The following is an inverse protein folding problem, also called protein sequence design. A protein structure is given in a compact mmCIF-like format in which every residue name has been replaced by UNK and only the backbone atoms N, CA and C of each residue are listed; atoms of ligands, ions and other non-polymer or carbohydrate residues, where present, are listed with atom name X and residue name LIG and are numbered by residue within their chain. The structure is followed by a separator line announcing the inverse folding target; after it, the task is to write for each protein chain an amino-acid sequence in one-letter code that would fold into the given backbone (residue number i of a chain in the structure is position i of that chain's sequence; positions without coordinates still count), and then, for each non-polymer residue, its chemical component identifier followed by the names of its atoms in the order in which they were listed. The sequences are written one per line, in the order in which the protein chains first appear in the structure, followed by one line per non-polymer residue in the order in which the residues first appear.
data_IF_438779893514
#
_entry.id   IF_438779893514
#
_cell.length_a   1.000
_cell.length_b   1.000
_cell.length_c   1.000
_cell.angle_alpha   90.00
_cell.angle_beta   90.00
_cell.angle_gamma   90.00
#
_symmetry.space_group_name_H-M   'P 1'
#
loop_
_entity.id
_entity.type
_entity.pdbx_description
1 polymer ?
#
# COMPACT_ATOMS: atom_id res chain seq x y z
N UNK A 1 5.50 10.50 33.41
CA UNK A 1 5.87 9.12 32.50
C UNK A 1 6.47 9.99 30.84
N UNK A 2 5.32 10.74 30.65
CA UNK A 2 5.69 11.48 29.14
C UNK A 2 7.15 12.07 29.03
N UNK A 3 7.49 12.96 29.88
CA UNK A 3 8.84 13.70 29.72
C UNK A 3 9.87 12.89 29.54
N UNK A 4 9.85 11.42 30.43
CA UNK A 4 11.43 10.13 30.16
C UNK A 4 10.97 9.50 28.97
N UNK A 5 10.20 9.34 28.36
CA UNK A 5 9.36 8.75 27.10
C UNK A 5 10.10 9.37 25.84
N UNK A 6 9.54 10.96 25.83
CA UNK A 6 10.42 11.42 25.67
C UNK A 6 11.87 11.57 25.02
N UNK A 7 12.12 12.20 26.04
CA UNK A 7 13.96 11.77 26.25
C UNK A 7 14.37 11.01 25.43
N UNK A 8 14.49 9.52 26.26
CA UNK A 8 14.54 8.21 25.21
C UNK A 8 14.28 7.95 23.83
N UNK A 9 13.10 8.34 23.38
CA UNK A 9 12.47 8.23 22.11
C UNK A 9 13.69 9.42 21.23
N UNK A 10 14.07 10.55 21.47
CA UNK A 10 14.78 11.49 21.46
C UNK A 10 16.37 11.01 21.20
N UNK A 11 16.62 9.99 21.27
CA UNK A 11 17.80 9.08 21.11
C UNK A 11 18.25 7.91 20.09
N UNK A 12 16.69 8.04 19.55
CA UNK A 12 16.61 7.01 18.37
C UNK A 12 16.08 8.01 17.03
N UNK A 13 16.61 7.43 15.51
CA UNK A 13 15.63 7.65 14.60
C UNK A 13 14.44 8.56 14.92
N UNK A 14 14.12 9.49 14.60
CA UNK A 14 12.86 9.58 14.41
C UNK A 14 11.29 8.62 13.85
N UNK A 15 12.06 8.43 12.75
CA UNK A 15 11.38 7.15 11.79
C UNK A 15 11.05 6.19 12.39
N UNK A 16 12.01 5.47 13.32
CA UNK A 16 11.90 4.22 14.15
C UNK A 16 11.14 4.83 15.45
N UNK A 17 11.39 5.45 16.03
CA UNK A 17 10.30 6.68 16.85
C UNK A 17 9.21 5.89 16.67
N UNK A 18 8.88 7.41 15.55
CA UNK A 18 7.22 7.06 14.91
C UNK A 18 6.63 5.90 14.37
N UNK A 19 7.31 4.98 13.63
CA UNK A 19 7.33 3.43 13.48
C UNK A 19 7.01 2.58 14.26
N UNK A 20 7.93 2.42 15.01
CA UNK A 20 8.01 0.92 15.93
C UNK A 20 7.56 0.87 16.88
N UNK A 21 7.81 2.06 18.07
CA UNK A 21 7.03 2.92 19.42
C UNK A 21 5.81 3.44 19.02
N UNK A 22 5.81 4.21 18.12
CA UNK A 22 4.31 4.73 18.52
C UNK A 22 3.29 4.31 17.61
N UNK A 23 4.02 3.26 16.39
CA UNK A 23 2.95 2.53 15.66
C UNK A 23 2.54 2.90 14.50
N UNK A 24 2.93 4.44 14.24
CA UNK A 24 3.20 5.37 13.06
C UNK A 24 3.09 5.17 11.91
N UNK A 25 2.88 3.61 11.35
CA UNK A 25 4.06 3.05 9.87
C UNK A 25 3.52 4.20 8.98
N UNK A 26 2.51 4.43 8.82
CA UNK A 26 1.54 5.36 7.75
C UNK A 26 2.24 6.41 7.59
N UNK A 27 2.93 7.34 8.51
CA UNK A 27 3.63 8.57 8.19
C UNK A 27 5.39 8.28 7.98
N UNK A 28 5.94 7.11 8.20
CA UNK A 28 7.28 7.01 7.97
C UNK A 28 7.26 6.19 6.21
N UNK A 29 6.34 5.96 5.82
CA UNK A 29 6.55 5.59 4.43
C UNK A 29 6.11 6.57 3.69
N UNK A 30 5.16 7.46 3.76
CA UNK A 30 5.17 8.47 2.81
C UNK A 30 5.62 9.93 3.19
N UNK A 31 6.00 10.41 4.25
CA UNK A 31 6.97 11.60 4.70
C UNK A 31 8.01 11.41 5.86
N UNK A 32 8.84 12.29 5.98
CA UNK A 32 10.01 12.51 6.05
C UNK A 32 9.67 12.66 7.50
N UNK A 33 9.64 11.74 8.74
CA UNK A 33 9.60 12.13 10.17
C UNK A 33 10.76 12.72 10.71
N UNK A 34 10.82 13.95 10.79
CA UNK A 34 11.66 14.83 12.02
C UNK A 34 11.43 14.87 13.37
N UNK A 35 12.25 14.63 13.97
CA UNK A 35 12.22 15.10 15.67
C UNK A 35 11.18 15.85 16.57
N UNK A 36 11.41 16.96 15.72
CA UNK A 36 9.97 18.32 16.13
C UNK A 36 8.93 17.15 15.67
N UNK A 37 8.22 15.91 14.77
CA UNK A 37 6.97 15.66 14.38
C UNK A 37 6.64 14.54 15.58
N UNK A 38 7.97 14.07 16.50
CA UNK A 38 7.85 12.83 17.10
C UNK A 38 7.39 13.78 18.54
N UNK A 39 7.98 15.23 18.65
CA UNK A 39 7.39 15.88 19.50
C UNK A 39 6.49 16.58 19.86
N UNK A 40 6.01 16.74 18.81
CA UNK A 40 4.93 17.24 18.37
C UNK A 40 3.47 16.24 18.47
N UNK A 41 3.68 15.02 18.40
CA UNK A 41 2.79 14.04 18.64
C UNK A 41 2.52 14.01 20.37
N UNK A 42 3.55 14.23 20.71
CA UNK A 42 3.24 14.42 22.38
C UNK A 42 3.22 15.95 22.72
N UNK A 43 2.61 16.34 22.07
CA UNK A 43 2.16 18.09 22.72
C UNK A 43 1.01 18.16 22.08
N UNK A 44 0.79 18.59 20.84
CA UNK A 44 -0.16 18.34 19.90
C UNK A 44 -0.56 17.78 18.87
N UNK A 45 -1.41 16.56 18.98
CA UNK A 45 -1.23 15.63 17.84
C UNK A 45 -2.45 15.87 16.80
N UNK A 46 -3.53 17.31 17.13
CA UNK A 46 -4.19 17.53 15.61
C UNK A 46 -3.57 18.40 14.95
N UNK A 47 -2.57 19.43 15.10
CA UNK A 47 -1.97 20.32 14.52
C UNK A 47 -0.53 19.26 13.84
N UNK A 48 -0.06 18.09 14.62
CA UNK A 48 0.51 17.07 13.77
C UNK A 48 -0.10 16.31 12.58
N UNK A 49 -1.77 16.23 13.02
CA UNK A 49 -2.32 15.70 12.01
C UNK A 49 -2.66 15.89 10.49
N UNK A 50 -3.26 17.42 11.25
CA UNK A 50 -2.96 18.71 10.14
C UNK A 50 -1.84 18.94 9.47
N UNK A 51 -1.42 18.86 9.64
CA UNK A 51 0.44 19.40 9.08
C UNK A 51 1.17 18.05 8.43
N UNK A 52 0.60 16.63 8.50
CA UNK A 52 0.58 15.76 7.73
C UNK A 52 -0.20 15.62 6.80
N UNK A 53 -1.00 16.10 6.69
CA UNK A 53 -2.17 16.17 5.99
C UNK A 53 -3.55 15.04 6.13
N UNK A 54 -4.20 15.06 6.02
CA UNK A 54 -5.77 14.37 6.46
C UNK A 54 -5.29 12.81 5.39
N UNK A 55 -4.91 12.82 4.51
CA UNK A 55 -4.80 11.57 3.47
C UNK A 55 -4.19 10.49 3.99
N UNK A 56 -2.92 11.45 5.02
CA UNK A 56 -1.56 10.17 5.47
C UNK A 56 -2.10 9.61 6.92
N UNK A 57 -2.69 9.92 7.43
CA UNK A 57 -3.46 9.84 8.99
C UNK A 57 -4.80 9.01 8.76
N UNK A 58 -5.31 8.83 7.31
CA UNK A 58 -6.36 7.39 6.59
C UNK A 58 -5.38 6.18 6.00
N UNK A 59 -4.26 6.56 6.30
CA UNK A 59 -3.23 5.24 5.26
C UNK A 59 -3.92 3.90 5.58
N UNK A 60 -3.53 2.49 5.44
CA UNK A 60 -3.15 1.16 5.94
C UNK A 60 -1.87 1.65 6.55
N UNK A 61 -2.04 0.91 8.29
CA UNK A 61 -0.73 0.31 8.62
C UNK A 61 -0.33 -1.29 7.86
N UNK A 62 0.45 -1.10 8.18
CA UNK A 62 1.30 -2.80 7.32
C UNK A 62 0.83 -3.87 8.59
N UNK A 63 0.66 -4.93 7.70
CA UNK A 63 0.18 -5.99 8.70
C UNK A 63 0.99 -6.68 9.83
N UNK A 64 1.27 -6.09 10.63
CA UNK A 64 2.77 -6.68 11.35
C UNK A 64 1.75 -7.06 12.71
N UNK A 65 2.81 -8.09 13.00
CA UNK A 65 2.77 -8.50 14.86
C UNK A 65 3.14 -7.94 15.82
N UNK A 66 1.98 -7.15 16.65
CA UNK A 66 2.26 -6.43 17.82
C UNK A 66 3.04 -6.84 18.77
N UNK A 67 3.91 -6.54 19.38
CA UNK A 67 4.79 -5.32 19.40
C UNK A 67 5.88 -5.32 17.85
N UNK A 68 6.09 -4.74 16.88
CA UNK A 68 6.63 -4.68 15.98
C UNK A 68 8.41 -5.10 16.40
N UNK A 69 8.80 -4.67 17.42
CA UNK A 69 10.21 -5.08 17.64
C UNK A 69 10.50 -6.35 18.26
N UNK A 70 9.35 -6.98 18.50
CA UNK A 70 9.58 -8.34 19.08
C UNK A 70 9.27 -9.72 17.68
N UNK A 71 8.93 -9.02 16.90
CA UNK A 71 8.72 -9.84 15.56
C UNK A 71 9.77 -9.81 14.59
N UNK A 72 10.56 -11.30 13.64
CA UNK A 72 10.86 -10.81 12.30
C UNK A 72 10.21 -10.08 11.92
N UNK A 73 8.99 -9.81 11.14
CA UNK A 73 8.72 -9.02 10.49
C UNK A 73 8.94 -7.57 10.22
N UNK A 74 8.42 -6.94 11.76
CA UNK A 74 8.84 -5.38 12.37
C UNK A 74 9.71 -5.20 11.81
N UNK A 75 11.37 -6.19 12.42
CA UNK A 75 12.38 -5.74 12.24
C UNK A 75 12.98 -5.46 10.89
N UNK A 76 12.68 -6.58 10.01
CA UNK A 76 13.08 -6.93 8.84
C UNK A 76 12.44 -5.81 7.62
N UNK A 77 11.09 -4.73 8.33
CA UNK A 77 10.50 -3.63 7.60
C UNK A 77 11.38 -2.89 8.02
N UNK A 78 11.74 -2.37 9.21
CA UNK A 78 12.41 -1.72 9.79
C UNK A 78 13.48 -1.41 9.30
N UNK A 79 14.41 -2.34 9.13
CA UNK A 79 15.74 -2.86 8.68
C UNK A 79 16.34 -1.98 7.34
N UNK A 80 14.71 -2.64 6.21
CA UNK A 80 14.87 -1.95 4.75
C UNK A 80 14.59 -0.80 4.47
N UNK A 81 13.69 0.02 5.30
CA UNK A 81 13.54 0.82 5.30
C UNK A 81 14.60 2.19 5.97
N UNK A 82 15.26 1.93 6.74
CA UNK A 82 16.67 2.18 7.29
C UNK A 82 17.75 2.50 6.60
N UNK A 83 17.22 0.97 6.13
CA UNK A 83 18.98 1.04 4.89
C UNK A 83 18.85 1.69 3.41
N UNK A 84 17.41 1.81 2.84
CA UNK A 84 17.08 2.23 1.46
C UNK A 84 17.41 3.77 1.90
N UNK A 85 17.14 4.63 3.13
CA UNK A 85 17.10 5.83 3.40
C UNK A 85 18.46 6.17 3.61
N UNK A 86 19.50 5.22 4.20
CA UNK A 86 20.71 5.52 3.96
C UNK A 86 21.84 5.35 3.01
N UNK A 87 21.03 4.72 1.65
CA UNK A 87 21.44 4.21 0.82
C UNK A 87 20.98 5.81 -0.16
N UNK A 88 19.86 6.11 0.01
CA UNK A 88 19.42 7.24 -1.03
C UNK A 88 20.43 8.73 -0.62
N UNK A 89 20.73 9.14 1.19
CA UNK A 89 21.02 9.77 1.35
C UNK A 89 22.73 9.78 1.13
N UNK A 90 23.42 8.55 1.21
CA UNK A 90 24.94 8.32 0.77
C UNK A 90 24.72 8.75 -1.25
N UNK A 91 23.85 8.50 -1.81
CA UNK A 91 24.10 8.74 -3.06
C UNK A 91 23.86 10.51 -3.58
N UNK A 92 23.03 11.12 -2.57
CA UNK A 92 22.82 12.55 -2.60
C UNK A 92 24.29 13.33 -2.55
N UNK A 93 24.75 12.56 -1.25
CA UNK A 93 25.96 13.40 -0.41
C UNK A 93 27.19 13.41 -1.33
N UNK A 94 27.38 12.28 -1.39
CA UNK A 94 28.65 11.56 -2.62
C UNK A 94 28.66 11.57 -3.54
N UNK A 95 27.45 12.03 -4.43
CA UNK A 95 27.21 11.75 -6.22
C UNK A 95 27.37 10.21 -6.72
N UNK A 96 27.54 8.98 -5.43
CA UNK A 96 27.53 7.87 -5.51
C UNK A 96 26.78 6.53 -6.29
N UNK A 97 27.29 6.55 -7.36
CA UNK A 97 26.25 5.54 -8.33
C UNK A 97 26.28 4.43 -7.31
N UNK A 98 27.60 3.88 -7.13
CA UNK A 98 27.37 2.20 -6.71
C UNK A 98 26.23 2.37 -5.27
N UNK A 99 26.01 3.25 -4.59
CA UNK A 99 25.03 3.31 -3.93
C UNK A 99 23.82 3.34 -4.07
N UNK A 100 23.46 3.97 -5.30
CA UNK A 100 22.28 3.97 -6.12
C UNK A 100 22.50 2.53 -6.80
N UNK A 101 22.70 1.50 -7.31
CA UNK A 101 22.80 0.41 -7.71
C UNK A 101 22.80 -0.32 -6.96
N UNK A 102 23.19 -0.45 -5.58
CA UNK A 102 23.20 -1.32 -4.23
C UNK A 102 21.36 -0.84 -4.05
N UNK A 103 20.96 0.25 -3.69
CA UNK A 103 19.53 0.37 -3.62
C UNK A 103 18.72 0.00 -4.68
N UNK A 104 18.98 0.05 -5.88
CA UNK A 104 18.04 -0.24 -6.87
C UNK A 104 18.13 -1.73 -7.03
N UNK A 105 19.06 -2.39 -6.66
CA UNK A 105 19.21 -4.19 -6.33
C UNK A 105 18.84 -4.44 -5.23
N UNK A 106 18.66 -4.00 -4.16
CA UNK A 106 18.26 -4.25 -3.09
C UNK A 106 16.48 -4.31 -2.99
N UNK A 107 16.27 -3.38 -3.87
CA UNK A 107 14.52 -3.07 -3.46
C UNK A 107 13.95 -4.08 -4.64
N UNK A 108 14.95 -4.36 -5.81
CA UNK A 108 14.14 -5.15 -6.93
C UNK A 108 14.46 -6.94 -6.34
N UNK A 109 15.70 -7.04 -5.00
CA UNK A 109 15.50 -8.50 -4.80
C UNK A 109 14.72 -8.62 -3.46
N UNK A 110 13.87 -7.32 -2.93
CA UNK A 110 13.21 -7.50 -1.94
C UNK A 110 11.50 -7.01 -1.93
N UNK A 111 11.52 -6.43 -2.87
CA UNK A 111 9.92 -5.82 -2.74
C UNK A 111 9.04 -6.76 -2.77
N UNK A 112 8.99 -7.49 -3.37
CA UNK A 112 7.99 -8.14 -3.32
C UNK A 112 7.35 -9.38 -2.34
N UNK A 113 8.51 -9.71 -1.89
CA UNK A 113 8.64 -10.50 -0.45
C UNK A 113 7.99 -9.48 0.78
N UNK A 114 8.15 -8.20 0.90
CA UNK A 114 8.02 -6.96 2.04
C UNK A 114 6.67 -6.86 1.69
N UNK A 115 6.43 -6.34 0.46
CA UNK A 115 5.03 -6.36 -0.23
C UNK A 115 3.79 -7.43 0.23
N UNK A 116 4.32 -8.80 0.27
CA UNK A 116 3.65 -9.93 0.89
C UNK A 116 3.53 -10.10 2.40
N UNK A 117 4.81 -9.58 2.89
CA UNK A 117 5.07 -9.46 4.28
C UNK A 117 3.96 -8.87 5.21
N UNK A 118 3.99 -7.29 4.58
CA UNK A 118 3.37 -6.38 4.89
C UNK A 118 2.29 -6.16 4.95
N UNK A 119 1.13 -6.81 3.44
CA UNK A 119 0.03 -6.70 2.96
C UNK A 119 0.15 -4.93 2.69
N UNK A 120 1.23 -4.82 2.25
CA UNK A 120 1.27 -3.34 1.40
C UNK A 120 1.83 -3.32 -0.25
N UNK A 121 0.76 -2.45 -1.11
CA UNK A 121 1.66 -2.17 -2.77
C UNK A 121 2.57 -1.62 -2.41
N UNK A 122 2.94 0.10 -1.38
CA UNK A 122 3.86 0.54 -1.15
C UNK A 122 4.92 0.78 -0.23
N UNK A 123 5.78 -0.55 -0.29
CA UNK A 123 6.48 -0.16 0.53
C UNK A 123 8.06 -0.10 0.64
N UNK A 124 8.31 0.64 -0.47
CA UNK A 124 9.28 1.83 -0.59
C UNK A 124 8.80 3.15 -0.19
N UNK A 125 9.66 3.81 1.05
CA UNK A 125 8.79 5.02 1.69
C UNK A 125 9.29 6.16 0.34
N UNK A 126 7.81 7.23 -0.02
CA UNK A 126 8.65 7.74 -1.02
C UNK A 126 9.60 9.22 -0.61
N UNK A 127 10.07 9.35 0.27
CA UNK A 127 11.14 10.05 1.08
C UNK A 127 12.31 9.74 0.11
N UNK A 128 12.28 8.24 0.15
CA UNK A 128 13.68 7.15 -0.45
C UNK A 128 13.81 7.96 -1.99
N UNK A 129 12.85 7.88 -2.37
CA UNK A 129 12.49 8.68 -4.12
C UNK A 129 12.69 9.85 -4.87
N UNK A 130 11.71 10.43 -3.04
CA UNK A 130 11.94 12.33 -3.42
C UNK A 130 13.37 12.62 -3.13
N UNK A 131 14.13 12.40 -1.99
CA UNK A 131 15.39 12.93 -2.35
C UNK A 131 16.23 12.05 -3.53
N UNK A 132 15.85 11.39 -4.33
CA UNK A 132 16.93 11.00 -5.67
C UNK A 132 16.16 11.72 -6.91
N UNK A 133 14.65 12.10 -6.80
CA UNK A 133 14.48 13.25 -7.61
C UNK A 133 14.67 14.74 -7.37
N UNK A 134 15.22 15.12 -6.75
CA UNK A 134 15.49 16.48 -6.18
C UNK A 134 16.61 15.84 -5.69
N UNK A 135 17.36 15.47 -6.09
CA UNK A 135 19.25 15.51 -6.17
C UNK A 135 19.72 16.65 -7.45
N UNK A 136 20.95 17.22 -6.94
CA UNK A 136 21.68 18.15 -7.55
C UNK A 136 22.18 17.32 -8.37
N UNK A 137 22.52 16.13 -8.82
CA UNK A 137 23.15 15.41 -9.66
C UNK A 137 22.08 15.03 -10.81
N UNK A 138 22.21 15.11 -12.30
CA UNK A 138 21.68 15.25 -13.12
C UNK A 138 21.88 13.61 -13.89
N UNK A 139 22.66 12.94 -13.40
CA UNK A 139 23.43 11.23 -13.38
C UNK A 139 22.52 10.28 -12.48
N UNK A 140 22.28 10.66 -11.13
CA UNK A 140 21.72 10.06 -10.39
C UNK A 140 20.38 10.06 -10.17
N UNK A 141 20.07 11.55 -10.84
CA UNK A 141 17.81 12.09 -11.04
C UNK A 141 17.93 10.58 -12.27
N UNK A 142 18.30 11.22 -13.41
CA UNK A 142 18.39 9.73 -14.77
C UNK A 142 18.55 8.40 -14.30
N UNK A 143 19.67 7.68 -13.26
CA UNK A 143 19.45 6.33 -13.15
C UNK A 143 18.39 5.88 -12.09
N UNK A 144 18.22 6.90 -11.11
CA UNK A 144 16.97 6.99 -10.54
C UNK A 144 15.61 6.60 -10.62
N UNK A 145 15.20 6.73 -12.52
CA UNK A 145 14.15 6.43 -13.35
C UNK A 145 14.30 4.70 -13.03
N UNK A 146 15.11 4.00 -12.85
CA UNK A 146 14.96 2.37 -12.53
C UNK A 146 14.12 2.41 -11.63
N UNK A 147 13.83 3.47 -10.80
CA UNK A 147 12.53 2.86 -9.68
C UNK A 147 11.00 2.88 -10.07
N UNK A 148 11.16 3.43 -11.18
CA UNK A 148 9.92 3.80 -11.47
C UNK A 148 8.76 3.08 -11.88
N UNK A 149 9.26 1.54 -12.48
CA UNK A 149 8.39 0.64 -12.60
C UNK A 149 8.19 0.08 -11.93
N UNK A 150 8.93 -0.27 -10.34
CA UNK A 150 8.32 -0.53 -9.06
C UNK A 150 6.80 0.52 -8.71
N UNK A 151 7.04 1.45 -8.70
CA UNK A 151 6.03 2.33 -8.38
C UNK A 151 4.81 2.26 -9.38
N UNK A 152 5.14 2.11 -10.64
CA UNK A 152 4.07 1.76 -11.79
C UNK A 152 3.38 0.26 -11.06
N UNK A 153 4.36 -0.69 -11.40
CA UNK A 153 3.91 -2.01 -10.76
C UNK A 153 3.09 -1.88 -9.74
N UNK A 154 3.59 -1.10 -8.42
CA UNK A 154 2.89 -0.93 -6.80
C UNK A 154 1.40 0.19 -7.28
N UNK A 155 1.12 0.78 -8.16
CA UNK A 155 -0.04 1.51 -8.55
C UNK A 155 -0.73 0.49 -9.51
N UNK A 156 -0.24 -0.23 -10.05
CA UNK A 156 -1.02 -1.25 -11.34
C UNK A 156 -2.41 -2.04 -10.67
N UNK A 157 -3.23 -1.91 -11.18
CA UNK A 157 -4.61 -2.82 -10.52
C UNK A 157 -4.27 -4.14 -11.14
N UNK A 158 -4.03 -5.11 -9.58
CA UNK A 158 -4.05 -6.38 -10.41
C UNK A 158 -5.16 -7.26 -9.06
N UNK A 159 -6.91 -7.55 -10.42
CA UNK A 159 -7.49 -8.17 -9.75
C UNK A 159 -7.57 -9.36 -8.88
N UNK A 160 -8.47 -9.93 -8.15
CA UNK A 160 -9.82 -9.27 -7.55
C UNK A 160 -9.61 -9.63 -5.90
N UNK A 161 -10.76 -9.10 -5.39
CA UNK A 161 -10.83 -9.14 -3.79
C UNK A 161 -10.53 -7.59 -2.73
N UNK A 162 -9.35 -6.88 -3.21
CA UNK A 162 -8.97 -5.98 -2.12
C UNK A 162 -8.26 -4.61 -2.74
N UNK A 163 -9.65 -4.10 -3.97
CA UNK A 163 -9.67 -3.18 -4.60
C UNK A 163 -9.82 -1.52 -3.61
N UNK A 164 -10.10 -1.68 -2.45
CA UNK A 164 -10.52 -0.61 -1.56
C UNK A 164 -9.32 -0.29 -0.56
N UNK A 165 -8.06 -1.51 -0.28
CA UNK A 165 -7.06 -1.27 0.25
C UNK A 165 -6.01 -0.68 -0.55
N UNK A 166 -5.89 -1.04 -1.49
CA UNK A 166 -4.98 -0.68 -3.03
C UNK A 166 -5.67 1.06 -3.27
N UNK A 167 -6.92 0.94 -3.18
CA UNK A 167 -7.71 2.29 -3.18
C UNK A 167 -7.00 3.06 -2.18
N UNK A 168 -7.15 3.20 -1.55
CA UNK A 168 -6.50 3.94 -0.44
C UNK A 168 -5.14 3.76 -0.52
N UNK A 169 -4.13 3.47 -0.29
CA UNK A 169 -2.76 3.80 -0.93
C UNK A 169 -2.40 4.35 -2.02
N UNK A 170 -3.25 4.35 -2.99
CA UNK A 170 -2.95 4.95 -4.44
C UNK A 170 -3.61 6.72 -3.86
N UNK A 171 -4.55 6.56 -3.46
CA UNK A 171 -4.69 7.81 -3.11
C UNK A 171 -3.76 8.81 -2.19
N UNK A 172 -3.08 8.12 -1.32
CA UNK A 172 -2.10 8.58 -0.05
C UNK A 172 -1.01 9.06 -1.40
N UNK A 173 -0.78 8.17 -2.07
CA UNK A 173 0.67 7.95 -3.49
C UNK A 173 0.42 8.89 -4.07
N UNK A 174 -1.25 9.38 -4.67
CA UNK A 174 -1.12 10.58 -5.57
C UNK A 174 -0.84 11.67 -4.62
N UNK A 175 -1.26 12.15 -3.57
CA UNK A 175 -1.41 13.09 -2.56
C UNK A 175 -0.25 13.90 -1.89
N UNK A 176 0.74 12.49 -1.76
CA UNK A 176 2.51 12.95 -1.55
C UNK A 176 2.92 13.32 -2.72
N UNK A 177 2.96 12.66 -4.21
CA UNK A 177 2.98 12.71 -5.41
C UNK A 177 2.93 14.32 -5.47
N UNK A 178 1.40 15.31 -5.32
CA UNK A 178 0.81 16.07 -5.84
C UNK A 178 1.62 17.41 -4.67
N UNK A 179 2.07 16.97 -3.79
CA UNK A 179 2.82 17.64 -2.21
C UNK A 179 3.97 17.93 -3.02
N UNK A 180 4.81 16.91 -3.88
CA UNK A 180 6.52 17.35 -4.00
C UNK A 180 6.09 17.44 -5.70
N UNK A 181 5.11 17.10 -6.79
CA UNK A 181 4.77 18.07 -8.06
C UNK A 181 4.80 19.89 -7.49
N UNK A 182 3.97 20.22 -6.54
CA UNK A 182 3.85 21.75 -5.84
C UNK A 182 4.54 22.44 -5.13
N UNK A 183 5.63 21.08 -5.12
CA UNK A 183 7.16 22.04 -4.24
C UNK A 183 7.77 22.98 -5.24
N UNK A 184 7.82 24.00 -4.62
CA UNK A 184 8.78 25.34 -5.61
C UNK A 184 9.63 25.39 -5.43
N UNK A 185 10.49 24.72 -4.28
CA UNK A 185 11.60 25.18 -3.48
C UNK A 185 12.92 24.48 -3.78
N UNK A 186 12.53 23.01 -5.73
CA UNK A 186 13.38 22.46 -6.26
C UNK A 186 12.33 22.54 -7.48
N UNK A 187 13.08 21.63 -8.47
CA UNK A 187 12.96 21.24 -9.60
C UNK A 187 12.94 19.51 -9.85
N UNK A 188 12.28 18.69 -9.63
CA UNK A 188 12.30 17.71 -9.73
C UNK A 188 12.70 17.15 -11.20
N UNK A 189 13.59 15.79 -11.00
CA UNK A 189 13.39 15.32 -12.59
C UNK A 189 11.96 14.49 -13.13
N UNK A 190 11.09 14.11 -12.48
CA UNK A 190 9.82 13.48 -12.85
C UNK A 190 9.01 14.82 -13.43
N UNK A 191 9.55 15.71 -13.20
CA UNK A 191 8.32 17.26 -13.57
C UNK A 191 9.17 17.20 -14.93
N UNK A 192 10.51 17.15 -15.39
CA UNK A 192 11.22 17.87 -15.86
C UNK A 192 11.78 16.65 -17.25
N UNK A 193 12.11 15.33 -16.95
CA UNK A 193 12.37 14.65 -17.57
C UNK A 193 11.42 13.81 -18.32
N UNK A 194 11.43 13.35 -19.62
CA UNK A 194 10.60 12.34 -20.40
C UNK A 194 9.88 11.73 -19.92
N UNK A 195 11.04 10.48 -19.23
CA UNK A 195 10.77 9.33 -18.39
C UNK A 195 9.42 9.20 -17.49
N UNK A 196 9.97 10.59 -16.64
CA UNK A 196 9.21 10.88 -15.36
C UNK A 196 7.70 11.86 -15.96
N UNK A 197 7.47 12.49 -16.65
CA UNK A 197 6.31 12.82 -17.50
C UNK A 197 5.69 11.99 -17.90
N UNK A 198 6.36 11.00 -18.38
CA UNK A 198 5.19 9.49 -18.75
C UNK A 198 4.82 8.75 -17.71
N UNK A 199 5.33 8.63 -16.56
CA UNK A 199 5.24 8.44 -15.34
C UNK A 199 3.82 9.01 -14.77
N UNK A 200 3.85 10.50 -15.12
CA UNK A 200 3.16 11.15 -14.55
C UNK A 200 1.46 11.26 -15.09
N UNK A 201 2.14 10.84 -16.34
CA UNK A 201 0.76 10.58 -17.14
C UNK A 201 0.41 9.04 -17.00
N UNK A 202 1.18 8.16 -16.77
CA UNK A 202 0.38 6.98 -16.48
C UNK A 202 -0.19 7.03 -14.86
N UNK A 203 0.08 7.88 -14.12
CA UNK A 203 -0.63 7.90 -12.84
C UNK A 203 -1.82 8.33 -13.08
N UNK A 204 -2.09 9.74 -14.22
CA UNK A 204 -2.54 10.71 -14.32
C UNK A 204 -4.12 9.51 -15.09
N UNK A 205 -3.65 8.88 -15.82
CA UNK A 205 -4.62 7.94 -16.98
C UNK A 205 -5.03 7.06 -15.81
N UNK A 206 -4.47 6.54 -14.50
CA UNK A 206 -5.01 5.52 -13.28
C UNK A 206 -5.94 6.82 -12.97
N UNK A 207 -5.81 7.68 -12.34
CA UNK A 207 -7.00 8.65 -11.85
C UNK A 207 -8.19 8.68 -12.91
N UNK A 208 -8.11 9.23 -14.11
CA UNK A 208 -8.87 9.12 -15.02
C UNK A 208 -9.81 7.66 -14.70
N UNK A 209 -9.24 6.73 -15.07
CA UNK A 209 -9.92 5.11 -15.06
C UNK A 209 -10.33 4.62 -14.21
N UNK A 210 -10.20 5.00 -12.87
CA UNK A 210 -10.51 5.01 -11.55
C UNK A 210 -11.60 5.83 -10.69
N UNK A 211 -11.52 7.04 -11.08
CA UNK A 211 -12.41 8.58 -10.91
C UNK A 211 -13.73 8.10 -10.71
N UNK A 212 -14.63 7.25 -11.66
CA UNK A 212 -15.46 6.87 -11.28
C UNK A 212 -15.69 5.71 -10.61
N UNK A 213 -14.54 4.86 -9.90
CA UNK A 213 -14.66 3.91 -9.02
C UNK A 213 -13.78 3.66 -7.63
N UNK A 214 -13.23 4.54 -7.08
CA UNK A 214 -12.43 4.58 -6.12
C UNK A 214 -13.35 5.14 -5.12
N UNK A 215 -13.92 3.88 -4.33
CA UNK A 215 -14.73 4.25 -3.00
C UNK A 215 -13.85 5.17 -2.43
N UNK A 216 -14.32 6.29 -1.96
CA UNK A 216 -13.40 7.34 -1.21
C UNK A 216 -13.96 6.35 0.23
N UNK A 217 -12.82 6.21 1.44
CA UNK A 217 -13.27 5.44 2.42
C UNK A 217 -14.54 6.01 3.27
N UNK A 218 -15.01 5.48 3.86
CA UNK A 218 -16.70 6.07 4.29
C UNK A 218 -16.46 7.31 5.15
N UNK A 219 -15.52 7.92 4.94
CA UNK A 219 -15.05 9.36 6.33
C UNK A 219 -14.37 10.00 4.69
N UNK A 220 -14.24 10.06 3.70
CA UNK A 220 -14.58 11.26 2.48
C UNK A 220 -15.54 11.72 2.41
N UNK A 221 -15.41 13.23 2.18
CA UNK A 221 -16.51 14.04 1.87
C UNK A 221 -15.68 13.99 0.20
N UNK A 222 -17.33 14.50 -0.51
CA UNK A 222 -17.08 14.65 -1.93
C UNK A 222 -16.54 15.77 -2.06
N UNK A 223 -16.52 16.96 -0.91
CA UNK A 223 -15.46 18.15 -1.18
C UNK A 223 -13.96 17.35 -1.20
N UNK A 224 -13.45 16.81 -0.23
CA UNK A 224 -12.12 16.14 -0.30
C UNK A 224 -11.31 15.89 -1.24
N UNK A 225 -12.44 15.23 -2.14
CA UNK A 225 -12.07 14.45 -3.80
C UNK A 225 -12.03 15.38 -4.58
N UNK A 226 -13.12 16.63 -4.50
CA UNK A 226 -13.08 17.42 -5.34
C UNK A 226 -11.53 19.03 -5.48
N UNK A 227 -11.17 18.55 -4.16
CA UNK A 227 -9.86 19.63 -3.46
C UNK A 227 -8.82 18.79 -4.43
N UNK A 228 -8.88 17.57 -3.75
CA UNK A 228 -7.68 16.72 -4.66
C UNK A 228 -7.50 16.82 -6.04
N UNK A 229 -8.55 16.98 -6.59
CA UNK A 229 -8.81 16.80 -8.26
C UNK A 229 -8.52 18.11 -9.01
N UNK A 230 -8.83 18.93 -7.96
CA UNK A 230 -8.01 20.13 -8.72
C UNK A 230 -6.78 20.66 -8.29
N UNK A 231 -6.49 20.16 -7.39
CA UNK A 231 -4.94 20.64 -7.13
C UNK A 231 -4.20 19.73 -7.59
N UNK A 232 -4.77 18.51 -8.14
CA UNK A 232 -4.15 17.16 -8.95
C UNK A 232 -3.86 18.32 -10.79
N UNK A 233 -4.72 18.74 -10.72
CA UNK A 233 -5.17 19.60 -12.77
C UNK A 233 -4.07 20.34 -12.79
N UNK A 234 -3.87 21.13 -10.92
CA UNK A 234 -3.16 22.42 -10.90
C UNK A 234 -1.36 21.58 -11.19
N UNK A 235 -1.32 20.61 -10.53
CA UNK A 235 0.14 20.09 -10.58
C UNK A 235 0.59 19.60 -11.81
N UNK A 236 -0.39 19.31 -12.57
CA UNK A 236 -0.48 18.75 -14.28
C UNK A 236 -0.18 19.73 -14.83
N UNK A 237 -1.06 21.09 -14.51
CA UNK A 237 -0.22 22.39 -15.67
C UNK A 237 1.01 22.67 -15.66
N UNK A 238 1.39 22.78 -14.35
CA UNK A 238 2.77 22.86 -13.62
C UNK A 238 3.64 22.45 -14.23
N UNK A 239 3.55 20.84 -14.24
CA UNK A 239 4.47 20.17 -15.13
C UNK A 239 4.72 19.89 -16.92
N UNK A 240 3.56 21.18 -17.27
CA UNK A 240 3.04 21.03 -19.02
C UNK A 240 4.14 22.01 -18.46
N UNK A 241 3.79 23.30 -17.87
CA UNK A 241 4.50 24.57 -18.17
C UNK A 241 6.31 24.23 -17.97
N UNK A 242 6.95 23.73 -16.96
CA UNK A 242 8.22 23.12 -16.52
C UNK A 242 8.48 22.16 -17.47
N UNK A 243 8.10 21.33 -18.17
CA UNK A 243 8.15 20.44 -18.62
C UNK A 243 8.29 20.70 -20.63
N UNK A 244 7.87 21.97 -20.60
CA UNK A 244 7.43 22.30 -22.38
C UNK A 244 6.46 21.29 -22.89
N UNK A 245 6.33 20.62 -22.38
CA UNK A 245 4.84 19.94 -22.59
C UNK A 245 4.01 20.53 -23.88
N UNK A 246 3.25 19.78 -24.75
CA UNK A 246 2.29 19.92 -25.73
C UNK A 246 0.99 20.33 -24.62
N UNK A 247 -0.09 21.26 -25.39
CA UNK A 247 -0.90 21.88 -24.62
C UNK A 247 -1.71 20.27 -24.37
N UNK A 248 -2.64 19.62 -23.45
CA UNK A 248 -3.57 18.75 -23.61
C UNK A 248 -2.23 17.50 -23.70
N UNK A 249 -1.13 17.36 -22.95
CA UNK A 249 -0.40 16.61 -22.64
C UNK A 249 -1.11 15.18 -21.37
N UNK A 250 -2.07 15.96 -20.54
CA UNK A 250 -2.45 15.28 -19.74
C UNK A 250 -4.17 15.78 -20.07
N UNK A 251 -4.47 14.44 -20.31
CA UNK A 251 -6.27 14.49 -20.24
C UNK A 251 -7.00 15.36 -19.73
N UNK A 252 -8.29 15.82 -19.49
CA UNK A 252 -8.83 16.64 -19.04
C UNK A 252 -9.62 15.59 -17.78
N UNK A 253 -9.45 15.66 -16.64
CA UNK A 253 -10.01 14.89 -15.69
C UNK A 253 -11.78 15.26 -15.97
N UNK A 254 -12.84 14.08 -15.92
CA UNK A 254 -14.06 14.24 -16.09
C UNK A 254 -14.63 14.55 -14.67
N UNK A 255 -15.22 15.84 -14.84
CA UNK A 255 -16.56 16.25 -13.75
C UNK A 255 -17.51 15.20 -13.04
N UNK A 256 -17.60 14.94 -11.46
CA UNK A 256 -18.21 13.90 -11.23
C UNK A 256 -19.75 14.06 -11.51
N UNK A 257 -20.18 13.41 -12.06
CA UNK A 257 -21.41 13.45 -12.53
C UNK A 257 -22.62 13.19 -11.13
N UNK A 258 -22.71 14.99 -10.80
CA UNK A 258 -23.69 14.75 -9.88
C UNK A 258 -24.82 14.01 -10.71
N UNK A 259 -25.54 12.86 -10.45
CA UNK A 259 -26.42 12.03 -10.56
C UNK A 259 -27.95 13.20 -9.85
N UNK A 260 -27.97 13.82 -10.80
CA UNK A 260 -29.24 14.77 -10.77
C UNK A 260 -30.73 13.79 -10.36
N UNK A 261 -30.72 14.50 -9.08
CA UNK A 261 -31.91 14.10 -8.74
C UNK A 261 -33.28 14.30 -9.69
N UNK A 262 -33.17 14.22 -10.96
CA UNK A 262 -34.16 14.87 -11.85
C UNK A 262 -35.49 13.44 -11.83
N UNK A 263 -36.31 14.20 -10.21
CA UNK A 263 -37.80 13.58 -11.01
C UNK A 263 -38.55 12.50 -11.69
N UNK A 264 -38.00 11.23 -10.44
CA UNK A 264 -38.94 10.37 -11.05
C UNK A 264 -40.15 10.69 -10.39
N UNK A 265 -40.90 11.57 -11.39
CA UNK A 265 -42.36 12.32 -10.81
C UNK A 265 -43.06 10.59 -12.08
N UNK A 266 -43.77 10.00 -11.45
CA UNK A 266 -44.86 9.64 -12.10
C UNK A 266 -45.03 8.52 -12.90
N UNK A 267 -45.11 7.38 -12.42
CA UNK A 267 -45.63 5.78 -12.84
C UNK A 267 -45.60 4.82 -11.58
N UNK A 268 -47.50 5.25 -11.12
CA UNK A 268 -47.95 4.38 -9.88
C UNK A 268 -47.65 3.01 -10.27
N UNK A 269 -47.32 2.26 -9.34
CA UNK A 269 -47.84 0.88 -9.55
C UNK A 269 -47.74 0.32 -7.82
N UNK A 270 -48.75 0.17 -7.88
CA UNK A 270 -49.23 -0.08 -6.55
C UNK A 270 -48.61 -1.63 -5.21
N UNK A 271 -48.00 -1.17 -4.76
CA UNK A 271 -47.54 -1.60 -3.73
C UNK A 271 -48.71 -2.85 -3.17
N UNK A 272 -48.64 -3.93 -2.59
CA UNK A 272 -49.71 -5.36 -2.15
C UNK A 272 -49.32 -4.50 -0.22
N UNK A 273 -50.43 -3.88 0.32
CA UNK A 273 -49.91 -3.72 1.57
C UNK A 273 -50.04 -5.36 2.30
N UNK A 274 -49.14 -5.72 2.65
CA UNK A 274 -48.83 -7.09 4.20
C UNK A 274 -49.44 -6.76 4.88
N UNK A 275 -50.05 -7.09 5.19
CA UNK A 275 -51.15 -6.93 6.46
C UNK A 275 -50.17 -8.00 7.47
N UNK A 276 -50.33 -7.60 9.00
CA UNK A 276 -49.44 -8.23 10.01
C UNK A 276 -50.30 -9.24 10.80
N UNK A 277 -51.26 -9.79 10.01
CA UNK A 277 -52.56 -10.63 11.42
C UNK A 277 -53.02 -11.86 10.53
N UNK A 278 -52.48 -11.90 9.56
CA UNK A 278 -52.91 -13.72 8.84
C UNK A 278 -51.65 -14.86 9.19
N UNK A 279 -52.40 -15.65 9.64
CA UNK A 279 -51.90 -17.15 10.33
C UNK A 279 -51.71 -18.54 9.17
N UNK A 280 -50.36 -19.05 9.08
CA UNK A 280 -50.11 -19.83 7.99
C UNK A 280 -51.32 -21.06 7.89
N UNK A 281 -51.66 -21.39 6.99
CA UNK A 281 -52.38 -22.55 6.04
C UNK A 281 -51.93 -23.55 5.33
N UNK A 282 -51.62 -24.72 5.94
CA UNK A 282 -51.00 -25.79 5.08
C UNK A 282 -52.16 -26.05 3.80
N UNK A 283 -51.68 -27.62 2.95
CA UNK A 283 -51.99 -28.01 2.24
C UNK A 283 -52.27 -27.30 0.84
N UNK A 284 -51.47 -28.93 -0.07
CA UNK A 284 -51.31 -30.19 -0.09
C UNK A 284 -50.82 -29.90 -1.36
N UNK A 285 -49.86 -31.08 -2.33
CA UNK A 285 -49.61 -32.04 -3.18
C UNK A 285 -49.73 -31.66 -4.21
N UNK A 286 -48.34 -31.68 -5.01
CA UNK A 286 -48.26 -33.17 -5.83
C UNK A 286 -46.80 -33.11 -7.33
N UNK A 287 -45.90 -34.30 -6.91
CA UNK A 287 -44.87 -33.94 -7.27
C UNK A 287 -43.76 -35.30 -7.01
N UNK A 288 -44.63 -36.69 -7.02
CA UNK A 288 -43.42 -37.29 -7.13
C UNK A 288 -42.03 -38.39 -6.82
N UNK A 289 -41.63 -38.65 -5.98
CA UNK A 289 -40.50 -39.87 -5.90
C UNK A 289 -41.12 -41.04 -5.40
N UNK A 290 -40.52 -42.13 -5.72
CA UNK A 290 -40.59 -43.87 -5.04
C UNK A 290 -38.93 -43.83 -4.72
N UNK A 291 -39.16 -44.05 -3.59
CA UNK A 291 -38.17 -45.19 -3.56
C UNK A 291 -38.25 -46.47 -3.25
N UNK A 292 -37.01 -47.47 -3.31
CA UNK A 292 -37.58 -49.53 -3.27
C UNK A 292 -35.92 -49.19 -2.41
N UNK A 293 -36.11 -49.71 -0.81
CA UNK A 293 -35.10 -50.82 -0.66
C UNK A 293 -35.24 -52.26 -1.31
N UNK A 294 -33.99 -52.76 -1.35
CA UNK A 294 -33.83 -54.37 -1.23
C UNK A 294 -32.49 -54.63 -0.83
N UNK A 295 -32.73 -55.34 0.37
CA UNK A 295 -31.73 -56.36 1.15
C UNK A 295 -31.75 -57.50 -0.03
N UNK A 296 -30.26 -58.21 -0.38
CA UNK A 296 -30.38 -59.41 0.11
C UNK A 296 -27.97 -60.05 -0.05
N UNK A 297 -28.94 -61.23 0.71
CA UNK A 297 -27.38 -61.50 1.63
C UNK A 297 -26.34 -62.44 0.90
N UNK A 298 -25.28 -62.82 1.52
CA UNK A 298 -24.23 -63.81 0.86
C UNK A 298 -22.52 -63.57 0.26
N UNK A 299 -21.74 -63.55 1.03
CA UNK A 299 -20.96 -64.75 1.85
C UNK A 299 -19.82 -65.50 1.12
N UNK A 300 -18.72 -65.80 1.87
CA UNK A 300 -18.23 -65.65 3.38
C UNK A 300 -17.27 -65.93 2.67
N UNK A 301 -15.48 -66.23 4.24
CA UNK A 301 -14.83 -66.76 4.26
C UNK A 301 -13.39 -65.51 3.99
N UNK A 302 -12.35 -65.42 4.55
CA UNK A 302 -11.63 -65.96 5.45
C UNK A 302 -10.12 -65.26 5.47
N UNK A 303 -9.91 -64.95 6.96
CA UNK A 303 -7.98 -65.43 7.51
C UNK A 303 -7.30 -64.13 7.51
N UNK A 304 -6.80 -63.52 8.06
CA UNK A 304 -5.45 -62.96 8.83
C UNK A 304 -4.79 -61.70 8.51
N UNK A 305 -4.24 -60.71 9.63
CA UNK A 305 -3.06 -60.65 10.41
C UNK A 305 -2.39 -59.35 9.48
N UNK A 306 -1.63 -58.37 10.58
CA UNK A 306 -1.32 -57.49 10.16
C UNK A 306 0.51 -57.65 10.34
N UNK A 307 1.32 -57.50 9.37
CA UNK A 307 3.01 -57.48 9.32
C UNK A 307 3.15 -56.68 7.81
N UNK A 308 4.29 -55.95 8.65
CA UNK A 308 5.83 -55.55 8.12
C UNK A 308 5.86 -54.34 9.00
N UNK A 309 6.69 -54.73 10.16
CA UNK A 309 7.51 -54.22 10.83
C UNK A 309 9.26 -54.35 10.14
N UNK A 310 10.44 -53.36 9.56
CA UNK A 310 11.53 -53.61 9.95
C UNK A 310 12.10 -52.26 9.20
N UNK A 311 12.83 -50.97 9.90
CA UNK A 311 14.15 -51.40 10.97
C UNK A 311 15.50 -52.62 9.75
N UNK A 312 16.60 -51.22 10.09
CA UNK A 312 17.47 -50.49 11.13
C UNK A 312 18.39 -50.39 9.65
N UNK A 313 19.52 -49.21 10.11
CA UNK A 313 20.71 -48.91 9.28
C UNK A 313 21.15 -48.06 9.84
N UNK A 314 21.58 -47.89 11.03
CA UNK A 314 22.26 -46.75 11.58
C UNK A 314 24.05 -46.80 11.78
N UNK A 315 24.40 -45.01 12.49
CA UNK A 315 25.78 -45.57 12.36
C UNK A 315 26.14 -43.76 12.95
N UNK A 316 26.16 -43.59 14.21
CA UNK A 316 27.00 -42.30 15.15
C UNK A 316 28.08 -42.34 15.35
N UNK A 317 28.93 -41.18 14.82
CA UNK A 317 30.20 -41.22 15.81
C UNK A 317 31.69 -40.60 15.00
N UNK A 318 32.32 -39.61 15.13
CA UNK A 318 32.77 -38.74 16.40
C UNK A 318 34.01 -37.86 15.66
N UNK A 319 34.15 -36.78 16.03
CA UNK A 319 35.13 -35.94 16.57
C UNK A 319 36.43 -36.11 15.74
N UNK A 320 37.42 -35.59 15.66
CA UNK A 320 38.56 -35.19 15.66
C UNK A 320 39.30 -33.53 14.97
N UNK A 321 39.48 -32.84 16.17
CA UNK A 321 40.66 -31.70 15.42
C UNK A 321 41.91 -32.30 15.03
N UNK A 322 42.34 -31.72 14.02
CA UNK A 322 43.95 -30.87 13.43
C UNK A 322 44.38 -30.52 12.96
N UNK A 323 45.19 -28.99 13.09
CA UNK A 323 45.97 -28.19 12.83
C UNK A 323 47.02 -28.68 11.60
N UNK A 324 47.62 -27.56 10.80
CA UNK A 324 49.13 -27.71 10.12
C UNK A 324 49.02 -27.84 8.69
N UNK A 325 49.24 -27.63 7.79
CA UNK A 325 50.54 -25.85 7.73
C UNK A 325 50.64 -25.19 6.79
#
# INVERSE_FOLDING_TARGET
MRPHLQNVLGTIPPSVAMSAVLRRWEYTIWRDIQKADVELWFSDFEELSESLGWYVSNTLEPSLRYPPLLHSEGITLLHFHQYWQELASITNLRHSMHALDGLVDSIASHQAELQKLVDLRFVIPFTVVEKLWTCNDLDVQEQSSRLLPFLEDAFSSHSEYYEEHHARERLVFISVLLNHLNCTDFTSYIATSTRGQEFIRFVHGQIISHDQRLPGPDHWTTDQRRELMSDWTRATQRVTEIGHLPPGYFAPIPEPHEESTAQATDAALPFPVINPDDPPREESESGAIPRSDHEMDGGGEDVLGPVERSEQGDRVGGLGTDERV
#
